data_IF_614094214239
#
_entry.id   IF_614094214239
#
_cell.length_a   1.000
_cell.length_b   1.000
_cell.length_c   1.000
_cell.angle_alpha   90.00
_cell.angle_beta   90.00
_cell.angle_gamma   90.00
#
_symmetry.space_group_name_H-M   'P 1'
#
loop_
_entity.id
_entity.type
_entity.pdbx_description
1 polymer ?
#
# COMPACT_ATOMS: atom_id res chain seq x y z
N UNK A 1 -5.35 -22.67 45.03
CA UNK A 1 -4.36 -22.47 44.40
C UNK A 1 -4.59 -22.74 43.00
N UNK A 2 -4.78 -23.92 42.90
CA UNK A 2 -5.02 -24.07 41.28
C UNK A 2 -6.29 -23.21 40.75
N UNK A 3 -7.31 -23.61 41.65
CA UNK A 3 -8.49 -22.71 40.73
C UNK A 3 -8.04 -21.02 40.38
N UNK A 4 -7.64 -20.21 41.68
CA UNK A 4 -7.29 -19.12 40.79
C UNK A 4 -6.01 -19.17 39.94
N UNK A 5 -5.08 -19.90 39.34
CA UNK A 5 -4.31 -20.26 37.92
C UNK A 5 -5.50 -20.50 37.01
N UNK A 6 -6.34 -21.70 37.18
CA UNK A 6 -7.44 -21.71 36.08
C UNK A 6 -8.33 -20.94 35.66
N UNK A 7 -8.56 -20.01 36.82
CA UNK A 7 -9.14 -18.65 36.01
C UNK A 7 -8.46 -17.80 35.17
N UNK A 8 -7.05 -17.23 36.10
CA UNK A 8 -6.30 -16.82 34.90
C UNK A 8 -6.00 -17.56 34.00
N UNK A 9 -5.99 -18.48 33.50
CA UNK A 9 -6.10 -18.96 32.49
C UNK A 9 -6.93 -18.59 31.05
N UNK A 10 -8.21 -18.65 31.36
CA UNK A 10 -9.40 -19.01 31.25
C UNK A 10 -10.00 -17.36 30.64
N UNK A 11 -9.12 -16.45 31.62
CA UNK A 11 -9.06 -15.34 31.36
C UNK A 11 -8.16 -14.85 30.58
N UNK A 12 -6.86 -15.47 29.91
CA UNK A 12 -6.21 -14.96 29.20
C UNK A 12 -6.37 -15.51 27.61
N UNK A 13 -7.36 -16.54 28.14
CA UNK A 13 -7.90 -17.38 26.78
C UNK A 13 -9.05 -16.12 26.09
N UNK A 14 -10.08 -16.08 27.15
CA UNK A 14 -10.77 -14.36 26.99
C UNK A 14 -10.17 -13.73 26.09
N UNK A 15 -8.96 -13.19 26.47
CA UNK A 15 -8.48 -11.79 25.90
C UNK A 15 -7.43 -12.32 24.57
N UNK A 16 -6.87 -13.50 24.38
CA UNK A 16 -7.42 -14.05 23.20
C UNK A 16 -7.92 -14.19 22.02
N UNK A 17 -9.14 -14.41 21.89
CA UNK A 17 -10.65 -14.43 21.23
C UNK A 17 -10.72 -13.02 21.49
N UNK A 18 -10.70 -11.63 22.14
CA UNK A 18 -10.81 -10.72 21.69
C UNK A 18 -9.44 -9.99 21.48
N UNK A 19 -8.69 -10.32 21.16
CA UNK A 19 -7.47 -10.48 19.96
C UNK A 19 -7.97 -10.56 18.49
N UNK A 20 -8.27 -12.10 18.40
CA UNK A 20 -9.16 -12.06 17.34
C UNK A 20 -9.74 -11.44 16.65
N UNK A 21 -10.32 -10.70 17.37
CA UNK A 21 -11.46 -9.79 16.75
C UNK A 21 -10.95 -8.29 16.38
N UNK A 22 -8.91 -8.19 17.32
CA UNK A 22 -8.81 -7.02 16.76
C UNK A 22 -7.80 -7.51 15.32
N UNK A 23 -7.45 -8.69 15.47
CA UNK A 23 -6.98 -9.00 14.22
C UNK A 23 -7.39 -8.95 12.87
N UNK A 24 -8.75 -8.95 12.96
CA UNK A 24 -9.74 -8.36 11.75
C UNK A 24 -9.79 -6.78 11.53
N UNK A 25 -9.36 -6.12 12.31
CA UNK A 25 -8.86 -4.59 12.58
C UNK A 25 -7.50 -4.14 12.34
N UNK A 26 -6.62 -5.12 12.34
CA UNK A 26 -4.71 -5.48 12.15
C UNK A 26 -4.74 -5.37 11.07
N UNK A 27 -5.84 -6.49 9.87
CA UNK A 27 -5.57 -7.18 8.90
C UNK A 27 -6.03 -5.87 7.84
N UNK A 28 -6.74 -5.45 8.41
CA UNK A 28 -7.28 -4.04 7.38
C UNK A 28 -6.00 -3.03 7.40
N UNK A 29 -5.82 -2.62 8.61
CA UNK A 29 -4.37 -1.82 8.70
C UNK A 29 -3.33 -2.40 8.12
N UNK A 30 -3.36 -3.60 7.91
CA UNK A 30 -2.09 -4.30 6.76
C UNK A 30 -2.38 -4.31 5.89
N UNK A 31 -3.92 -4.27 5.21
CA UNK A 31 -4.22 -3.95 3.72
C UNK A 31 -4.08 -2.80 3.16
N UNK A 32 -3.76 -1.72 4.08
CA UNK A 32 -3.82 -0.53 3.42
C UNK A 32 -1.83 0.16 3.62
N UNK A 33 -1.10 -0.80 4.74
CA UNK A 33 0.48 -0.42 4.87
C UNK A 33 0.96 -0.25 3.40
N UNK A 34 0.88 -1.60 2.63
CA UNK A 34 1.50 -1.07 1.31
C UNK A 34 1.26 -0.16 0.81
N UNK A 35 0.65 0.84 0.79
CA UNK A 35 0.12 2.13 0.05
C UNK A 35 0.90 3.28 0.34
N UNK A 36 1.42 2.99 1.94
CA UNK A 36 1.67 3.84 2.84
C UNK A 36 3.31 3.61 2.50
N UNK A 37 3.99 2.26 2.40
CA UNK A 37 5.66 1.99 1.94
C UNK A 37 5.58 2.86 0.53
N UNK A 38 4.37 2.21 -0.68
CA UNK A 38 4.33 2.95 -2.16
C UNK A 38 4.82 4.32 -2.19
N UNK A 39 3.80 5.34 -0.91
CA UNK A 39 3.80 7.00 -0.80
C UNK A 39 4.93 7.44 -0.11
N UNK A 40 5.51 6.20 0.11
CA UNK A 40 6.88 6.95 1.16
C UNK A 40 8.05 6.73 0.23
N UNK A 41 7.97 5.67 -0.67
CA UNK A 41 8.97 5.52 -1.55
C UNK A 41 8.85 6.37 -2.93
N UNK A 42 7.82 6.93 -3.32
CA UNK A 42 7.65 8.21 -4.15
C UNK A 42 8.04 9.57 -3.51
N UNK A 43 7.78 9.43 -2.11
CA UNK A 43 8.60 10.95 -1.57
C UNK A 43 9.87 10.93 -2.14
N UNK A 44 10.65 9.69 -1.51
CA UNK A 44 11.86 9.29 -1.89
C UNK A 44 12.01 9.35 -2.73
N UNK A 45 11.31 9.31 -4.20
CA UNK A 45 12.32 10.02 -4.83
C UNK A 45 12.16 11.46 -5.51
N UNK A 46 11.07 11.67 -5.68
CA UNK A 46 10.68 13.29 -5.52
C UNK A 46 11.85 14.11 -4.76
N UNK A 47 11.93 13.96 -3.68
CA UNK A 47 12.97 14.77 -2.72
C UNK A 47 14.49 14.51 -3.79
N UNK A 48 14.47 13.16 -4.00
CA UNK A 48 16.10 13.26 -5.31
C UNK A 48 15.83 13.22 -6.54
N UNK A 49 15.09 13.22 -7.33
CA UNK A 49 14.92 13.76 -8.64
C UNK A 49 13.61 14.44 -8.56
N UNK A 50 13.60 15.73 -8.29
CA UNK A 50 12.48 16.99 -8.20
C UNK A 50 12.28 17.33 -10.03
N UNK A 51 13.38 17.34 -10.18
CA UNK A 51 13.39 17.77 -11.88
C UNK A 51 13.98 16.85 -12.85
N UNK A 52 13.34 16.67 -14.03
CA UNK A 52 13.69 16.06 -15.09
C UNK A 52 14.17 16.86 -16.30
N UNK A 53 15.64 16.76 -16.45
CA UNK A 53 15.95 17.87 -17.80
C UNK A 53 15.78 19.26 -17.03
N UNK A 54 16.13 19.80 -15.98
CA UNK A 54 15.24 20.82 -15.12
C UNK A 54 13.84 21.25 -15.45
N UNK A 55 13.04 20.51 -15.51
CA UNK A 55 11.73 20.67 -16.01
C UNK A 55 11.02 19.66 -14.48
N UNK A 56 10.27 20.49 -13.86
CA UNK A 56 9.76 19.72 -12.68
C UNK A 56 8.76 18.73 -12.66
N UNK A 57 9.21 17.42 -11.94
CA UNK A 57 8.25 16.67 -12.36
C UNK A 57 7.27 16.46 -11.58
N UNK A 58 6.00 16.03 -11.77
CA UNK A 58 4.73 15.43 -11.52
C UNK A 58 3.91 14.37 -10.56
N UNK A 59 5.74 14.30 -9.07
CA UNK A 59 5.26 13.24 -8.38
C UNK A 59 4.04 13.14 -7.55
N UNK A 60 3.31 14.60 -7.67
CA UNK A 60 2.28 14.33 -6.62
C UNK A 60 0.73 14.15 -7.17
N UNK A 61 1.26 13.89 -8.38
CA UNK A 61 0.08 12.80 -9.64
C UNK A 61 0.28 11.50 -8.66
N UNK A 62 1.13 10.55 -8.42
CA UNK A 62 1.56 9.58 -7.88
C UNK A 62 0.98 9.51 -6.88
N UNK A 63 1.50 10.59 -5.87
CA UNK A 63 0.82 10.03 -4.44
C UNK A 63 -0.60 10.77 -4.10
N UNK A 64 -0.94 10.93 -4.95
CA UNK A 64 -2.53 11.61 -5.16
C UNK A 64 -3.54 10.53 -5.17
N UNK A 65 -3.11 9.84 -6.06
CA UNK A 65 -3.72 8.41 -6.65
C UNK A 65 -3.65 7.05 -5.51
N UNK A 66 -2.72 7.35 -4.88
CA UNK A 66 -2.20 6.49 -3.69
C UNK A 66 -2.82 7.05 -2.92
N UNK A 67 -3.19 8.21 -2.40
CA UNK A 67 -4.05 8.87 -1.43
C UNK A 67 -5.76 8.48 -1.50
N UNK A 68 -6.25 8.51 -2.64
CA UNK A 68 -7.10 8.22 -3.31
C UNK A 68 -7.73 6.50 -3.14
N UNK A 69 -6.43 5.95 -3.70
CA UNK A 69 -6.91 4.76 -3.58
C UNK A 69 -6.72 3.73 -2.18
N UNK A 70 -5.86 4.79 -1.16
CA UNK A 70 -6.21 4.18 0.16
C UNK A 70 -7.43 4.67 0.53
N UNK A 71 -8.14 5.39 0.61
CA UNK A 71 -9.42 5.70 1.16
C UNK A 71 -10.27 4.80 0.71
N UNK A 72 -9.95 4.25 -0.29
CA UNK A 72 -11.05 3.09 -1.47
C UNK A 72 -10.94 2.31 -0.51
N UNK A 73 -9.33 1.50 -0.20
CA UNK A 73 -9.73 0.16 0.01
C UNK A 73 -9.84 0.30 1.92
N UNK A 74 -10.01 1.55 2.18
CA UNK A 74 -10.63 1.43 3.83
C UNK A 74 -11.88 1.53 3.94
N UNK A 75 -12.65 1.93 2.60
CA UNK A 75 -13.98 1.68 2.97
C UNK A 75 -14.78 0.39 2.00
N UNK A 76 -13.80 -0.37 1.72
CA UNK A 76 -14.11 -1.41 0.94
C UNK A 76 -13.83 -1.63 -0.51
N UNK A 77 -13.67 -0.32 -1.00
CA UNK A 77 -13.78 -0.47 -2.15
C UNK A 77 -12.54 -1.05 -3.27
N UNK A 78 -12.58 -2.36 -3.43
CA UNK A 78 -11.55 -2.68 -3.82
C UNK A 78 -11.44 -2.62 -5.33
N UNK A 79 -12.35 -2.85 -5.71
CA UNK A 79 -12.77 -1.95 -7.88
C UNK A 79 -11.87 -0.71 -8.23
N UNK A 80 -12.31 -0.09 -6.90
CA UNK A 80 -11.75 1.46 -7.18
C UNK A 80 -9.65 1.21 -7.19
N UNK A 81 -9.90 0.26 -5.87
CA UNK A 81 -8.08 0.06 -5.80
C UNK A 81 -7.73 -0.52 -6.71
N UNK A 82 -8.14 -2.06 -7.66
CA UNK A 82 -7.93 -2.61 -8.55
C UNK A 82 -7.62 -2.11 -10.13
N UNK A 83 -8.52 -0.85 -10.51
CA UNK A 83 -8.27 -0.32 -11.59
C UNK A 83 -7.04 0.71 -11.30
N UNK A 84 -7.38 1.29 -10.22
CA UNK A 84 -6.52 2.23 -9.78
C UNK A 84 -5.22 2.22 -10.05
N UNK A 85 -4.82 1.40 -9.35
CA UNK A 85 -3.47 0.51 -9.11
C UNK A 85 -2.65 -0.33 -10.70
N UNK A 86 -3.79 -1.05 -11.53
CA UNK A 86 -3.47 -0.90 -12.87
C UNK A 86 -2.78 0.40 -13.93
N UNK A 87 -3.81 1.61 -13.46
CA UNK A 87 -3.40 3.03 -13.75
C UNK A 87 -2.41 3.42 -13.25
N UNK A 88 -1.81 2.85 -12.10
CA UNK A 88 -1.08 4.13 -11.31
C UNK A 88 0.60 2.93 -12.15
N UNK A 89 0.36 1.96 -12.18
CA UNK A 89 1.72 0.74 -12.83
C UNK A 89 1.95 1.51 -14.34
N UNK A 90 0.74 1.97 -14.74
CA UNK A 90 0.75 2.12 -16.44
C UNK A 90 1.67 3.35 -16.46
N UNK A 91 1.12 4.62 -15.63
CA UNK A 91 1.96 5.39 -15.55
C UNK A 91 3.47 5.51 -15.47
N UNK A 92 3.80 4.82 -13.99
CA UNK A 92 5.00 4.25 -14.26
C UNK A 92 5.61 3.95 -15.61
N UNK A 93 5.03 2.89 -16.16
CA UNK A 93 5.78 2.55 -17.31
C UNK A 93 5.95 3.85 -18.43
N UNK A 94 4.93 4.24 -18.23
CA UNK A 94 4.88 5.83 -19.66
C UNK A 94 5.89 6.87 -18.65
N UNK A 95 5.99 6.52 -18.10
CA UNK A 95 6.93 7.73 -17.15
C UNK A 95 6.06 9.11 -16.71
N UNK A 96 4.82 9.54 -16.72
CA UNK A 96 3.82 10.59 -16.48
C UNK A 96 4.14 11.31 -15.77
N UNK A 97 3.66 12.33 -16.03
CA UNK A 97 4.34 13.65 -15.33
C UNK A 97 5.44 13.83 -15.15
N UNK A 98 6.78 13.78 -16.40
CA UNK A 98 8.05 13.62 -16.40
C UNK A 98 8.79 13.26 -15.36
N UNK A 99 8.35 12.20 -14.71
CA UNK A 99 9.49 11.64 -14.02
C UNK A 99 10.76 11.25 -14.52
N UNK A 100 11.88 11.08 -13.37
CA UNK A 100 13.07 10.22 -14.10
C UNK A 100 12.70 9.08 -14.11
N UNK A 101 13.57 8.40 -15.38
CA UNK A 101 13.37 7.35 -16.02
C UNK A 101 13.67 5.97 -15.25
N UNK A 102 14.87 6.01 -14.29
CA UNK A 102 15.46 5.03 -13.52
C UNK A 102 14.37 5.47 -11.98
N UNK A 103 14.04 6.05 -11.55
CA UNK A 103 13.05 6.38 -10.44
C UNK A 103 12.20 5.43 -11.28
N UNK A 104 11.55 5.98 -11.93
CA UNK A 104 10.40 5.43 -12.30
C UNK A 104 10.49 3.54 -12.71
N UNK A 105 11.82 3.36 -13.22
CA UNK A 105 12.22 1.65 -12.97
C UNK A 105 12.39 1.56 -11.65
N UNK A 106 12.85 1.68 -11.03
CA UNK A 106 12.72 1.24 -9.78
C UNK A 106 11.93 1.16 -8.79
N UNK A 107 10.81 2.19 -9.06
CA UNK A 107 9.18 2.36 -7.97
C UNK A 107 8.67 1.53 -9.15
N UNK A 108 8.90 1.18 -10.35
CA UNK A 108 7.82 0.23 -10.35
C UNK A 108 8.18 -1.32 -9.64
N UNK A 109 9.58 -1.83 -9.86
CA UNK A 109 9.79 -2.57 -8.93
C UNK A 109 9.32 -3.07 -7.78
N UNK A 110 9.62 -1.63 -6.99
CA UNK A 110 9.08 -1.97 -5.23
C UNK A 110 7.66 -1.86 -5.33
N UNK A 111 7.15 -1.45 -6.46
CA UNK A 111 5.77 -1.56 -6.48
C UNK A 111 5.13 -2.90 -6.65
N UNK A 112 6.10 -4.03 -7.62
CA UNK A 112 5.42 -5.24 -7.89
C UNK A 112 5.64 -5.98 -6.69
N UNK A 113 6.61 -5.47 -5.72
CA UNK A 113 7.42 -6.38 -4.69
C UNK A 113 5.92 -6.15 -3.59
N UNK A 114 5.56 -4.70 -3.71
CA UNK A 114 4.50 -4.53 -2.12
C UNK A 114 3.42 -4.73 -2.39
N UNK A 115 2.86 -4.93 -3.75
CA UNK A 115 1.22 -5.36 -4.09
C UNK A 115 0.52 -6.15 -3.80
N UNK A 116 -0.03 -6.29 -3.22
CA UNK A 116 -0.71 -7.43 -2.83
C UNK A 116 -1.80 -7.73 -3.61
N UNK A 117 -1.25 -8.17 -5.16
CA UNK A 117 -2.13 -8.38 -6.49
C UNK A 117 -3.04 -9.76 -6.00
N UNK A 118 -3.00 -10.75 -6.00
CA UNK A 118 -3.93 -11.50 -5.12
C UNK A 118 -5.35 -11.33 -4.40
N UNK A 119 -4.80 -10.46 -3.80
CA UNK A 119 -5.93 -9.92 -2.68
C UNK A 119 -7.00 -8.63 -3.37
N UNK A 120 -6.30 -8.47 -4.22
CA UNK A 120 -7.27 -6.54 -4.68
C UNK A 120 -7.38 -7.46 -6.33
N UNK A 121 -7.43 -8.67 -6.72
CA UNK A 121 -7.08 -9.12 -8.05
C UNK A 121 -7.03 -8.19 -9.19
N UNK A 122 -5.64 -7.37 -8.77
CA UNK A 122 -4.86 -6.53 -10.05
C UNK A 122 -4.39 -8.15 -10.19
N UNK A 123 -4.11 -7.58 -12.18
CA UNK A 123 -3.05 -8.12 -12.86
C UNK A 123 -1.88 -7.43 -12.62
N UNK A 124 -0.72 -8.82 -12.55
CA UNK A 124 0.34 -8.49 -12.45
C UNK A 124 1.03 -7.76 -14.17
N UNK A 125 1.62 -6.54 -13.80
CA UNK A 125 2.02 -5.97 -14.75
C UNK A 125 2.88 -6.13 -15.92
N UNK A 126 3.30 -6.29 -17.10
CA UNK A 126 4.02 -6.82 -17.75
C UNK A 126 4.92 -5.21 -18.01
N UNK A 127 6.67 -5.35 -17.27
CA UNK A 127 7.26 -4.16 -17.91
C UNK A 127 7.77 -4.22 -19.59
#
# INVERSE_FOLDING_TARGET
KETPMKRILATIISVSCALVLFAGGVALAQTTNWMDELSGSVSFYKNRYPTTNNVPANWDHYLSDLTLMKKAAIRGDQETVRVGMAKWFKMLKDRDGGINPKAADELFRIAVLATPFDEYKISVPNK
#
